data_IF_020535276039
#
_entry.id   IF_020535276039
#
_cell.length_a   1.000
_cell.length_b   1.000
_cell.length_c   1.000
_cell.angle_alpha   90.00
_cell.angle_beta   90.00
_cell.angle_gamma   90.00
#
_symmetry.space_group_name_H-M   'P 1'
#
loop_
_entity.id
_entity.type
_entity.pdbx_description
1 polymer ?
#
# COMPACT_ATOMS: atom_id res chain seq x y z
N UNK A 1 13.67 -13.92 12.71
CA UNK A 1 13.17 -12.36 12.15
C UNK A 1 11.85 -12.60 11.38
N UNK A 2 10.92 -11.95 11.89
CA UNK A 2 9.51 -11.76 11.23
C UNK A 2 9.33 -11.36 10.11
N UNK A 3 8.63 -12.38 9.17
CA UNK A 3 8.06 -11.92 7.97
C UNK A 3 6.94 -10.95 7.35
N UNK A 4 6.61 -10.30 6.66
CA UNK A 4 5.94 -9.39 6.27
C UNK A 4 6.11 -9.00 4.80
N UNK A 5 4.96 -9.06 3.92
CA UNK A 5 4.97 -8.35 2.46
C UNK A 5 3.97 -7.09 2.33
N UNK A 6 5.40 -6.27 1.88
CA UNK A 6 4.31 -4.65 1.31
C UNK A 6 4.07 -5.09 0.05
N UNK A 7 2.61 -5.08 -0.45
CA UNK A 7 1.96 -5.32 -1.41
C UNK A 7 1.74 -3.82 -1.90
N UNK A 8 1.90 -3.41 -3.01
CA UNK A 8 1.85 -1.92 -3.61
C UNK A 8 1.82 -2.18 -4.74
N UNK A 9 0.90 -0.76 -5.53
CA UNK A 9 1.11 -0.54 -7.11
C UNK A 9 1.92 0.59 -6.83
N UNK A 10 2.71 0.99 -8.45
CA UNK A 10 3.55 2.02 -8.54
C UNK A 10 3.57 2.01 -9.83
N UNK A 11 2.44 3.32 -10.21
CA UNK A 11 2.75 4.21 -11.29
C UNK A 11 3.79 5.08 -11.96
N UNK A 12 4.48 6.14 -10.93
CA UNK A 12 5.23 6.91 -11.05
C UNK A 12 6.50 6.39 -10.84
N UNK A 13 6.67 5.66 -9.85
CA UNK A 13 7.86 5.15 -8.66
C UNK A 13 7.89 5.93 -7.48
N UNK A 14 7.26 6.79 -7.16
CA UNK A 14 6.72 7.08 -5.59
C UNK A 14 6.26 6.15 -4.90
N UNK A 15 5.82 5.30 -4.70
CA UNK A 15 5.34 4.57 -3.64
C UNK A 15 6.82 3.31 -3.78
N UNK A 16 7.35 3.23 -4.93
CA UNK A 16 8.10 1.94 -4.75
C UNK A 16 9.21 2.30 -4.15
N UNK A 17 9.70 4.02 -4.36
CA UNK A 17 10.80 4.36 -3.48
C UNK A 17 10.56 4.77 -2.03
N UNK A 18 9.05 4.74 -2.20
CA UNK A 18 8.63 4.70 -0.15
C UNK A 18 9.11 3.13 0.39
N UNK A 19 8.17 2.21 -0.53
CA UNK A 19 8.46 0.75 -0.22
C UNK A 19 9.83 0.48 0.50
N UNK A 20 10.22 0.86 -0.72
CA UNK A 20 12.36 0.00 -0.90
C UNK A 20 12.69 0.78 0.48
N UNK A 21 12.60 1.98 0.41
CA UNK A 21 13.16 2.78 2.14
C UNK A 21 12.86 1.93 3.28
N UNK A 22 11.56 1.77 3.24
CA UNK A 22 10.93 1.13 4.42
C UNK A 22 10.90 -0.36 4.93
N UNK A 23 11.26 -0.97 3.77
CA UNK A 23 11.77 -2.36 3.59
C UNK A 23 13.44 -2.50 4.60
N UNK A 24 13.45 -1.47 4.25
CA UNK A 24 15.53 -1.12 4.74
C UNK A 24 15.18 -0.70 6.29
N UNK A 25 13.73 0.05 6.51
CA UNK A 25 14.18 0.31 7.84
C UNK A 25 13.15 -1.02 9.08
N UNK A 26 12.24 -1.49 7.98
CA UNK A 26 12.14 -2.70 8.82
C UNK A 26 13.14 -4.05 9.41
N UNK A 27 13.80 -4.00 7.94
CA UNK A 27 15.04 -4.77 8.02
C UNK A 27 15.79 -4.35 9.67
N UNK A 28 16.01 -3.00 9.85
CA UNK A 28 17.18 -2.68 11.10
C UNK A 28 16.22 -2.78 12.51
N UNK A 29 14.38 -3.21 12.05
CA UNK A 29 13.78 -3.67 13.47
C UNK A 29 13.58 -5.34 13.22
N UNK A 30 14.04 -5.98 12.99
CA UNK A 30 13.89 -7.82 12.67
C UNK A 30 13.01 -8.09 11.93
N UNK A 31 12.17 -7.05 11.01
CA UNK A 31 11.26 -7.43 9.87
C UNK A 31 11.81 -7.48 8.46
N UNK A 32 11.94 -9.05 8.00
CA UNK A 32 12.18 -9.25 6.77
C UNK A 32 11.15 -8.85 5.59
N UNK A 33 11.09 -7.70 5.32
CA UNK A 33 9.82 -7.59 4.31
C UNK A 33 10.27 -8.13 2.82
N UNK A 34 9.06 -8.78 2.04
CA UNK A 34 9.57 -9.15 0.92
C UNK A 34 8.04 -8.16 0.07
N UNK A 35 8.87 -7.61 -1.02
CA UNK A 35 8.13 -6.28 -1.56
C UNK A 35 7.38 -7.42 -3.20
N UNK A 36 6.14 -6.65 -3.27
CA UNK A 36 5.30 -7.51 -4.37
C UNK A 36 4.77 -5.72 -5.15
N UNK A 37 5.26 -5.31 -6.26
CA UNK A 37 4.88 -4.82 -6.93
C UNK A 37 3.38 -5.25 -8.15
N UNK A 38 1.98 -5.07 -7.63
CA UNK A 38 1.06 -5.77 -8.45
C UNK A 38 0.97 -5.32 -10.03
N UNK A 39 1.70 -4.46 -10.28
CA UNK A 39 1.75 -3.40 -11.70
C UNK A 39 2.64 -4.71 -12.44
N UNK A 40 4.12 -4.92 -12.00
CA UNK A 40 4.63 -6.09 -12.28
C UNK A 40 3.86 -7.31 -12.84
N UNK A 41 3.32 -7.99 -12.03
CA UNK A 41 2.54 -9.11 -11.83
C UNK A 41 1.42 -9.55 -13.44
N UNK A 42 0.81 -7.69 -13.63
CA UNK A 42 -0.04 -8.08 -14.73
C UNK A 42 0.89 -7.74 -15.93
N UNK A 43 1.80 -7.16 -16.05
CA UNK A 43 2.64 -6.76 -17.13
C UNK A 43 3.05 -8.10 -17.48
N UNK A 44 3.79 -9.13 -16.31
CA UNK A 44 4.29 -10.52 -16.95
C UNK A 44 3.30 -11.34 -17.11
N UNK A 45 2.27 -11.15 -16.85
CA UNK A 45 1.03 -12.06 -16.70
C UNK A 45 0.97 -13.06 -15.90
N UNK A 46 1.59 -12.81 -14.50
CA UNK A 46 1.72 -13.83 -13.78
C UNK A 46 0.57 -14.18 -12.99
N UNK A 47 -0.01 -15.44 -12.94
CA UNK A 47 -1.22 -14.86 -11.69
C UNK A 47 -1.27 -15.01 -10.77
N UNK A 48 -2.09 -14.53 -10.01
CA UNK A 48 -2.09 -14.15 -8.39
C UNK A 48 -2.04 -15.11 -7.96
N UNK A 49 -1.28 -14.97 -6.62
CA UNK A 49 -1.49 -16.57 -6.28
C UNK A 49 -1.71 -15.51 -4.22
N UNK A 50 -2.01 -16.84 -3.35
CA UNK A 50 -2.18 -16.34 -2.42
C UNK A 50 -1.16 -16.30 -1.33
N UNK A 51 -1.30 -14.92 -0.25
CA UNK A 51 -0.63 -14.70 0.40
C UNK A 51 -0.36 -15.51 1.58
N UNK A 52 1.14 -15.42 1.88
CA UNK A 52 1.47 -16.23 3.06
C UNK A 52 1.83 -15.76 4.51
N UNK A 53 2.22 -14.61 4.23
CA UNK A 53 2.42 -13.57 5.26
C UNK A 53 1.50 -12.84 5.44
N UNK A 54 1.54 -12.15 6.66
CA UNK A 54 0.66 -10.85 7.09
C UNK A 54 1.15 -9.65 5.85
N UNK A 55 0.45 -8.97 5.24
CA UNK A 55 0.91 -7.90 4.32
C UNK A 55 0.11 -6.35 5.16
N UNK A 56 0.85 -5.41 4.48
CA UNK A 56 0.47 -4.18 4.23
C UNK A 56 0.17 -3.25 2.69
N UNK A 57 -0.98 -2.78 2.41
CA UNK A 57 -1.05 -2.51 0.98
C UNK A 57 -0.70 -0.69 0.87
N UNK A 58 -0.16 -0.06 0.03
CA UNK A 58 0.34 0.86 -0.48
C UNK A 58 -0.18 1.30 -1.34
N UNK A 59 -1.25 2.10 -1.66
CA UNK A 59 -1.94 2.87 -2.46
C UNK A 59 -2.16 4.15 -2.62
N UNK A 60 -1.48 4.43 -3.61
CA UNK A 60 -1.44 6.39 -4.29
C UNK A 60 -2.90 6.50 -4.79
N UNK A 61 -3.45 7.86 -4.60
CA UNK A 61 -4.32 8.22 -5.30
C UNK A 61 -3.54 9.28 -6.28
N UNK A 62 -4.15 9.07 -7.29
CA UNK A 62 -4.01 9.69 -8.72
C UNK A 62 -5.16 10.19 -9.36
N UNK A 63 -5.22 11.82 -9.10
CA UNK A 63 -6.28 12.34 -10.32
C UNK A 63 -5.73 12.94 -11.38
N UNK A 64 -6.03 12.21 -12.76
CA UNK A 64 -6.23 12.06 -13.93
C UNK A 64 -6.62 13.42 -14.41
N UNK A 65 -5.60 14.35 -15.34
CA UNK A 65 -5.83 15.63 -15.63
C UNK A 65 -5.94 16.71 -14.43
N UNK A 66 -5.90 15.99 -13.15
CA UNK A 66 -6.27 16.88 -12.42
C UNK A 66 -7.17 18.16 -12.00
N UNK A 67 -8.67 17.47 -12.93
CA UNK A 67 -9.70 18.47 -12.38
C UNK A 67 -10.27 17.96 -11.17
N UNK A 68 -9.79 16.46 -10.76
CA UNK A 68 -10.86 16.01 -9.79
C UNK A 68 -12.42 15.85 -9.62
N UNK A 69 -12.46 16.14 -11.31
CA UNK A 69 -14.24 15.10 -11.41
C UNK A 69 -14.17 13.92 -11.91
N UNK A 70 -13.41 12.95 -12.29
CA UNK A 70 -13.32 11.88 -12.91
C UNK A 70 -12.73 11.05 -11.55
N UNK A 71 -13.16 11.12 -11.07
CA UNK A 71 -12.48 9.95 -9.75
C UNK A 71 -12.91 8.64 -10.29
N UNK A 72 -13.45 7.97 -11.21
CA UNK A 72 -13.39 6.91 -11.79
C UNK A 72 -12.34 6.25 -12.56
N UNK A 73 -11.49 7.63 -13.16
CA UNK A 73 -10.21 7.04 -13.60
C UNK A 73 -9.17 6.61 -12.87
N UNK A 74 -8.92 7.38 -11.61
CA UNK A 74 -7.99 7.02 -10.93
C UNK A 74 -7.66 5.88 -10.47
N UNK A 75 -9.57 5.14 -10.00
CA UNK A 75 -9.86 4.30 -9.57
C UNK A 75 -9.46 2.60 -10.59
N UNK A 76 -9.64 3.08 -12.02
CA UNK A 76 -9.00 2.08 -13.03
C UNK A 76 -7.48 2.01 -12.93
N UNK A 77 -6.99 2.70 -12.72
CA UNK A 77 -5.35 2.71 -12.71
C UNK A 77 -5.12 1.89 -11.63
N UNK A 78 -5.74 2.12 -10.10
CA UNK A 78 -5.62 1.02 -9.40
C UNK A 78 -6.23 -0.27 -9.94
N UNK A 79 -7.21 -0.49 -10.40
CA UNK A 79 -8.22 -1.87 -10.17
C UNK A 79 -6.81 -3.48 -9.94
N UNK A 80 -5.82 -3.64 -10.60
CA UNK A 80 -5.42 -4.30 -10.63
C UNK A 80 -4.98 -4.45 -9.22
N UNK A 81 -4.29 -3.74 -8.48
CA UNK A 81 -4.40 -3.86 -6.85
C UNK A 81 -5.68 -4.54 -6.41
N UNK A 82 -7.04 -3.91 -6.29
CA UNK A 82 -7.89 -4.26 -6.17
C UNK A 82 -8.51 -5.79 -6.03
N UNK A 83 -8.25 -6.06 -7.57
CA UNK A 83 -7.89 -7.83 -7.89
C UNK A 83 -7.36 -8.56 -6.89
N UNK A 84 -5.95 -8.13 -6.96
CA UNK A 84 -4.75 -8.73 -6.26
C UNK A 84 -5.71 -9.16 -4.82
N UNK A 85 -6.28 -8.18 -3.85
CA UNK A 85 -6.60 -8.16 -2.77
C UNK A 85 -7.90 -9.38 -2.24
N UNK A 86 -8.99 -9.24 -3.53
CA UNK A 86 -9.86 -10.09 -3.40
C UNK A 86 -9.49 -11.45 -4.08
N UNK A 87 -8.58 -11.85 -4.98
CA UNK A 87 -8.08 -12.83 -5.41
C UNK A 87 -7.54 -13.59 -4.23
N UNK A 88 -7.93 -14.98 -3.80
CA UNK A 88 -7.93 -15.76 -2.71
C UNK A 88 -8.26 -15.41 -1.04
N UNK A 89 -8.89 -14.54 -1.38
CA UNK A 89 -9.40 -13.82 -0.20
C UNK A 89 -7.66 -13.08 0.41
N UNK A 90 -6.64 -12.52 -0.15
CA UNK A 90 -5.58 -11.71 0.10
C UNK A 90 -5.76 -11.23 1.06
N UNK A 91 -6.72 -10.27 0.87
CA UNK A 91 -6.72 -8.93 1.94
C UNK A 91 -7.52 -9.25 3.19
N UNK A 92 -7.37 -10.36 3.67
CA UNK A 92 -8.09 -10.84 5.19
C UNK A 92 -6.18 -11.25 5.57
N UNK A 93 -5.41 -11.22 5.02
CA UNK A 93 -4.07 -11.08 5.33
C UNK A 93 -3.25 -10.02 5.84
N UNK A 94 -4.20 -8.60 5.09
CA UNK A 94 -3.51 -7.39 5.09
C UNK A 94 -3.63 -6.91 6.70
N UNK A 95 -2.59 -5.94 7.42
CA UNK A 95 -2.77 -5.33 8.08
C UNK A 95 -3.65 -3.99 8.41
N UNK A 96 -3.46 -3.47 7.05
CA UNK A 96 -3.85 -2.24 7.35
C UNK A 96 -3.49 -1.39 5.55
N UNK A 97 -3.83 -0.23 5.80
CA UNK A 97 -3.39 0.53 4.12
C UNK A 97 -2.58 1.52 4.61
N UNK A 98 -1.78 1.81 3.62
CA UNK A 98 -0.87 3.64 3.85
C UNK A 98 -1.50 3.75 2.39
N UNK A 99 -1.84 5.17 2.59
CA UNK A 99 -2.86 5.94 1.28
C UNK A 99 -1.31 6.41 1.06
N UNK A 100 -1.49 7.28 -0.15
CA UNK A 100 0.13 8.30 -0.53
C UNK A 100 -1.00 9.23 -1.69
N UNK A 101 -0.55 10.53 -2.13
CA UNK A 101 -0.86 11.17 -3.06
C UNK A 101 -0.11 12.52 -2.68
N UNK A 102 -0.94 14.07 -3.46
CA UNK A 102 -0.64 14.73 -3.37
C UNK A 102 -1.61 16.03 -2.69
N UNK A 103 -1.25 16.96 -1.76
CA UNK A 103 -1.94 17.24 -0.82
C UNK A 103 -2.29 18.67 -1.14
N UNK A 104 -1.92 18.96 -2.69
CA UNK A 104 -3.01 19.97 -3.43
C UNK A 104 -3.86 19.61 -4.04
N UNK A 105 -4.54 18.20 -3.82
CA UNK A 105 -5.47 17.84 -4.24
C UNK A 105 -7.11 18.31 -3.06
N UNK A 106 -6.36 18.39 -2.02
CA UNK A 106 -7.15 18.72 -0.62
C UNK A 106 -8.13 17.20 -0.30
N UNK A 107 -9.62 17.59 -0.30
CA UNK A 107 -10.34 16.43 -0.16
C UNK A 107 -10.52 15.29 -0.45
N UNK A 108 -8.93 15.04 -1.78
CA UNK A 108 -9.26 14.05 -2.50
C UNK A 108 -7.78 13.42 -2.51
N UNK A 109 -6.98 13.62 -0.96
CA UNK A 109 -5.52 13.21 -0.43
C UNK A 109 -5.81 12.04 0.35
N UNK A 110 -5.51 10.81 -0.42
CA UNK A 110 -5.36 9.53 -0.02
C UNK A 110 -7.08 8.78 -0.01
N UNK A 111 -7.82 9.61 -1.03
CA UNK A 111 -9.04 9.00 -0.77
C UNK A 111 -9.29 7.95 -1.57
N UNK A 112 -8.40 7.32 -2.46
CA UNK A 112 -8.60 5.71 -3.13
C UNK A 112 -8.22 4.37 -1.62
N UNK A 113 -7.14 5.13 -0.57
CA UNK A 113 -6.89 4.29 0.34
C UNK A 113 -7.82 4.14 1.05
N UNK A 114 -8.79 5.48 1.12
CA UNK A 114 -9.82 4.98 2.44
C UNK A 114 -10.93 3.97 2.01
N UNK A 115 -11.48 4.24 0.37
CA UNK A 115 -12.26 3.69 -0.38
C UNK A 115 -12.05 2.17 0.10
N UNK A 116 -10.65 1.48 -0.16
CA UNK A 116 -10.27 0.29 0.05
C UNK A 116 -10.40 0.14 1.73
N UNK A 117 -10.28 0.68 2.37
CA UNK A 117 -10.37 0.82 3.56
C UNK A 117 -12.02 0.28 4.00
N UNK A 118 -12.91 0.82 3.73
CA UNK A 118 -14.41 0.81 3.77
C UNK A 118 -14.92 -1.02 2.75
N UNK A 119 -14.30 -0.63 1.94
CA UNK A 119 -14.70 -2.01 0.99
C UNK A 119 -14.01 -3.45 1.23
N UNK A 120 -13.19 -3.20 2.07
CA UNK A 120 -12.17 -4.98 2.47
C UNK A 120 -12.73 -4.59 4.18
N UNK A 121 -12.29 -3.54 4.51
CA UNK A 121 -12.34 -3.94 6.30
C UNK A 121 -11.20 -4.30 6.98
N UNK A 122 -10.32 -3.30 6.55
CA UNK A 122 -8.86 -3.14 7.61
C UNK A 122 -8.67 -2.12 7.52
N UNK A 123 -7.91 -1.44 8.35
CA UNK A 123 -7.70 -0.36 8.81
C UNK A 123 -6.60 0.97 7.91
N UNK A 124 -7.12 2.35 7.66
CA UNK A 124 -6.30 2.77 7.14
C UNK A 124 -4.58 3.10 8.33
N UNK A 125 -3.37 2.72 7.87
CA UNK A 125 -2.42 2.67 9.11
C UNK A 125 -2.20 4.45 9.39
N UNK A 126 -2.12 5.21 8.06
CA UNK A 126 -1.26 6.05 8.04
C UNK A 126 -1.56 6.64 6.73
N UNK A 127 -0.64 8.16 6.05
CA UNK A 127 -0.91 8.68 4.94
C UNK A 127 0.64 9.75 4.57
N UNK A 128 1.07 9.71 3.58
CA UNK A 128 2.04 10.68 2.96
C UNK A 128 2.30 10.90 1.80
N UNK A 129 2.38 11.99 1.60
CA UNK A 129 3.33 12.94 0.22
C UNK A 129 3.78 12.58 -0.21
N UNK A 130 3.60 12.30 -2.03
CA UNK A 130 4.01 12.09 -3.00
C UNK A 130 5.01 10.85 -2.62
N UNK A 131 6.57 10.83 -2.58
CA UNK A 131 7.35 10.05 -2.54
C UNK A 131 7.22 9.70 -0.73
N UNK A 132 7.58 10.56 -0.20
CA UNK A 132 7.12 10.39 1.62
C UNK A 132 8.53 10.96 1.91
N UNK A 133 9.22 11.63 3.05
CA UNK A 133 10.73 11.59 3.63
C UNK A 133 10.80 10.68 4.51
N UNK A 134 12.10 10.78 4.76
CA UNK A 134 12.56 9.73 6.05
C UNK A 134 11.73 9.57 7.58
N UNK A 135 11.25 10.72 7.67
CA UNK A 135 10.11 11.48 8.77
C UNK A 135 9.02 10.45 8.97
N UNK A 136 8.05 10.15 7.11
CA UNK A 136 7.31 9.45 7.30
C UNK A 136 8.01 7.51 7.11
N UNK A 137 8.92 7.75 6.63
CA UNK A 137 9.20 6.14 6.85
C UNK A 137 9.52 5.47 8.16
N UNK A 138 9.67 6.04 9.13
CA UNK A 138 9.96 6.01 10.86
C UNK A 138 8.72 5.96 11.18
N UNK A 139 8.04 6.69 11.19
CA UNK A 139 6.57 7.24 11.78
C UNK A 139 5.48 6.21 11.16
N UNK A 140 5.79 5.58 9.69
CA UNK A 140 4.78 4.54 9.04
C UNK A 140 5.56 2.92 9.54
N UNK A 141 6.74 2.83 9.35
CA UNK A 141 7.25 1.64 9.91
C UNK A 141 7.15 1.41 11.22
N UNK A 142 6.94 2.21 12.02
CA UNK A 142 6.61 2.19 13.48
C UNK A 142 5.57 1.53 13.92
N UNK A 143 4.30 2.32 13.11
CA UNK A 143 3.09 1.93 12.93
C UNK A 143 2.77 0.09 12.58
N UNK A 144 3.55 0.42 11.73
CA UNK A 144 3.48 -1.30 10.82
C UNK A 144 4.02 -2.50 12.22
N UNK A 145 5.52 -2.49 12.56
CA UNK A 145 6.15 -2.94 13.49
C UNK A 145 5.08 -2.88 14.72
N UNK A 146 4.42 -2.38 15.48
CA UNK A 146 3.17 -2.15 16.28
C UNK A 146 1.81 -3.43 15.97
N UNK A 147 1.68 -3.35 14.69
CA UNK A 147 0.18 -3.79 13.79
C UNK A 147 1.03 -5.60 14.25
N UNK A 148 2.07 -5.87 13.57
CA UNK A 148 2.94 -6.95 13.14
C UNK A 148 3.32 -7.66 14.39
N UNK A 149 3.30 -6.73 15.70
CA UNK A 149 3.73 -7.85 16.56
C UNK A 149 2.44 -8.17 17.71
N UNK A 150 1.60 -7.25 17.67
CA UNK A 150 0.08 -7.18 18.45
C UNK A 150 -0.41 -8.38 17.52
N UNK A 151 -0.55 -8.96 16.36
CA UNK A 151 -0.76 -9.59 15.59
C UNK A 151 -0.31 -11.48 16.12
N UNK A 152 1.04 -11.19 17.15
CA UNK A 152 1.43 -12.74 17.02
C UNK A 152 0.63 -13.12 18.83
N UNK A 153 -0.55 -12.30 19.39
CA UNK A 153 -0.44 -12.85 20.70
C UNK A 153 -1.65 -13.76 20.35
#
# INVERSE_FOLDING_TARGET
>A
MKQLTLVYISLTGNTHSFVTRLSEYLKENDIDATLINVKDLVKENIQFSHLNEQAVVFLPTYLEGGNGVDSGYTEILTTPLKDYLSSHDNYKKCLGIVGSGNRNFNNQFCLTARQYSETFGFPVIDEFELRGTQRDVERIGNKIITLANKGED
#
